data_IF_642213674234
#
_entry.id   IF_642213674234
#
_cell.length_a   1.000
_cell.length_b   1.000
_cell.length_c   1.000
_cell.angle_alpha   90.00
_cell.angle_beta   90.00
_cell.angle_gamma   90.00
#
_symmetry.space_group_name_H-M   'P 1'
#
loop_
_entity.id
_entity.type
_entity.pdbx_description
1 polymer ?
#
# COMPACT_ATOMS: atom_id res chain seq x y z
N UNK A 1 -22.12 7.39 16.66
CA UNK A 1 -22.43 6.76 15.48
C UNK A 1 -21.20 7.25 14.79
N UNK A 2 -20.94 8.52 13.91
CA UNK A 2 -19.90 8.98 12.92
C UNK A 2 -18.80 8.14 13.18
N UNK A 3 -17.76 8.61 14.06
CA UNK A 3 -16.46 7.94 14.45
C UNK A 3 -16.45 6.10 13.96
N UNK A 4 -17.75 5.84 14.55
CA UNK A 4 -17.60 3.85 14.44
C UNK A 4 -17.72 3.80 13.00
N UNK A 5 -18.17 4.72 12.57
CA UNK A 5 -17.87 4.51 10.77
C UNK A 5 -16.66 4.91 9.92
N UNK A 6 -15.99 6.03 10.56
CA UNK A 6 -14.55 6.01 9.94
C UNK A 6 -13.87 4.95 10.20
N UNK A 7 -13.62 4.44 11.75
CA UNK A 7 -12.87 3.62 12.01
C UNK A 7 -13.13 1.93 11.42
N UNK A 8 -14.60 1.98 10.68
CA UNK A 8 -14.62 0.50 10.34
C UNK A 8 -14.09 0.53 8.69
N UNK A 9 -14.36 1.96 8.44
CA UNK A 9 -13.62 2.54 6.82
C UNK A 9 -12.32 2.18 6.83
N UNK A 10 -11.27 3.08 7.77
CA UNK A 10 -10.33 2.32 8.24
C UNK A 10 -9.96 0.82 7.95
N UNK A 11 -10.25 -0.16 8.92
CA UNK A 11 -10.34 -1.45 8.94
C UNK A 11 -10.42 -1.57 7.85
N UNK A 12 -11.59 -1.67 7.18
CA UNK A 12 -12.07 -2.35 5.75
C UNK A 12 -11.08 -2.08 4.70
N UNK A 13 -10.22 -0.67 4.70
CA UNK A 13 -9.58 0.08 3.60
C UNK A 13 -7.76 -0.97 4.01
N UNK A 14 -7.29 -0.72 5.24
CA UNK A 14 -6.12 -1.74 5.48
C UNK A 14 -6.09 -3.29 5.07
N UNK A 15 -7.40 -3.62 5.53
CA UNK A 15 -7.70 -5.03 5.37
C UNK A 15 -7.80 -5.87 3.70
N UNK A 16 -8.21 -5.20 2.86
CA UNK A 16 -8.42 -5.16 1.23
C UNK A 16 -6.89 -4.69 1.39
N UNK A 17 -6.61 -3.96 1.44
CA UNK A 17 -4.82 -3.62 0.75
C UNK A 17 -4.03 -4.64 1.74
N UNK A 18 -3.74 -4.95 2.89
CA UNK A 18 -3.13 -5.92 3.01
C UNK A 18 -3.53 -7.57 2.81
N UNK A 19 -4.47 -8.08 2.73
CA UNK A 19 -5.04 -9.22 1.58
C UNK A 19 -4.20 -9.52 0.38
N UNK A 20 -4.85 -8.12 -0.15
CA UNK A 20 -3.97 -8.75 -2.00
C UNK A 20 -2.83 -8.14 -1.59
N UNK A 21 -1.84 -7.89 -1.08
CA UNK A 21 -0.53 -7.59 -0.45
C UNK A 21 0.27 -9.19 -0.43
N UNK A 22 -0.55 -9.65 0.64
CA UNK A 22 -0.65 -11.27 1.29
C UNK A 22 -0.57 -11.92 -0.22
N UNK A 23 -1.60 -11.93 -0.67
CA UNK A 23 -1.58 -12.82 -1.99
C UNK A 23 -0.70 -12.68 -2.72
N UNK A 24 -0.34 -11.66 -3.40
CA UNK A 24 0.43 -11.33 -4.08
C UNK A 24 2.22 -11.57 -3.61
N UNK A 25 2.44 -12.20 -2.15
CA UNK A 25 3.47 -12.56 -1.77
C UNK A 25 3.68 -14.08 -1.62
N UNK A 26 2.61 -14.53 -1.23
CA UNK A 26 2.50 -16.13 -1.06
C UNK A 26 2.24 -16.22 -2.38
N UNK A 27 2.48 -15.95 -3.26
CA UNK A 27 2.56 -16.20 -4.79
C UNK A 27 4.07 -15.79 -5.42
N UNK A 28 5.40 -14.95 -4.08
CA UNK A 28 6.00 -14.51 -4.89
C UNK A 28 6.93 -13.49 -3.81
N UNK A 29 7.55 -13.63 -3.44
CA UNK A 29 9.57 -13.05 -2.15
C UNK A 29 9.08 -13.31 -0.56
N UNK A 30 10.18 -13.42 -0.15
CA UNK A 30 10.15 -12.95 1.10
C UNK A 30 10.66 -11.52 1.64
N UNK A 31 9.86 -11.00 2.08
CA UNK A 31 10.10 -9.44 2.01
C UNK A 31 10.53 -9.47 3.48
N UNK A 32 11.66 -8.46 4.21
CA UNK A 32 11.75 -8.15 5.40
C UNK A 32 10.77 -7.69 6.46
N UNK A 33 10.69 -8.59 7.58
CA UNK A 33 9.57 -8.28 8.55
C UNK A 33 9.42 -6.66 8.97
N UNK A 34 10.93 -5.93 8.88
CA UNK A 34 10.53 -4.50 8.68
C UNK A 34 9.78 -3.39 7.58
N UNK A 35 9.88 -4.05 6.33
CA UNK A 35 9.15 -3.44 5.28
C UNK A 35 7.67 -4.12 5.38
N UNK A 36 7.46 -5.11 5.81
CA UNK A 36 6.38 -5.54 6.21
C UNK A 36 5.43 -5.04 7.49
N UNK A 37 6.15 -4.68 8.25
CA UNK A 37 5.44 -3.77 9.38
C UNK A 37 5.49 -2.49 8.98
N UNK A 38 5.95 -1.81 8.18
CA UNK A 38 6.17 -0.78 7.73
C UNK A 38 5.03 -0.16 6.66
N UNK A 39 4.82 -1.28 5.52
CA UNK A 39 3.31 -1.44 5.02
C UNK A 39 2.35 -1.44 5.83
N UNK A 40 2.16 -1.99 6.76
CA UNK A 40 0.91 -2.29 7.54
C UNK A 40 0.98 -0.82 8.14
N UNK A 41 1.39 -0.10 8.64
CA UNK A 41 1.41 0.99 9.35
C UNK A 41 0.95 2.20 8.48
N UNK A 42 2.04 2.60 7.58
CA UNK A 42 1.29 3.64 6.15
C UNK A 42 0.05 3.20 5.69
N UNK A 43 -0.38 1.62 5.45
CA UNK A 43 -1.72 1.61 5.14
C UNK A 43 -2.71 2.20 6.34
N UNK A 44 -2.32 1.73 7.33
CA UNK A 44 -3.25 2.69 8.53
C UNK A 44 -3.33 4.25 8.68
N UNK A 45 -2.21 4.64 8.59
CA UNK A 45 -2.12 6.34 8.16
C UNK A 45 -2.56 6.63 6.90
N UNK A 46 -2.69 6.27 6.39
CA UNK A 46 -2.91 6.44 5.18
C UNK A 46 -4.76 6.51 4.79
N UNK A 47 -5.14 5.80 5.16
CA UNK A 47 -6.40 5.07 5.74
C UNK A 47 -6.92 5.91 6.27
N UNK A 48 -6.19 6.46 7.60
CA UNK A 48 -6.62 7.87 8.57
C UNK A 48 -6.43 8.98 8.11
N UNK A 49 -5.86 9.45 7.16
CA UNK A 49 -5.86 10.59 6.49
C UNK A 49 -7.26 10.50 5.58
N UNK A 50 -7.32 9.51 4.86
CA UNK A 50 -9.01 9.69 3.48
C UNK A 50 -10.12 9.52 4.71
N UNK A 51 -10.48 8.59 5.48
CA UNK A 51 -11.48 9.00 6.78
C UNK A 51 -11.75 9.76 7.74
N UNK A 52 -10.69 10.47 7.84
CA UNK A 52 -10.79 11.63 9.21
C UNK A 52 -10.74 12.92 8.77
N UNK A 53 -9.53 12.76 7.89
CA UNK A 53 -9.14 14.13 7.17
C UNK A 53 -10.18 14.72 5.77
N UNK A 54 -10.22 13.69 4.79
CA UNK A 54 -11.18 14.20 3.95
C UNK A 54 -12.43 13.76 3.65
N UNK A 55 -12.90 12.08 3.92
CA UNK A 55 -13.97 11.30 3.72
C UNK A 55 -14.59 12.56 2.69
N UNK A 56 -14.22 12.82 1.53
CA UNK A 56 -15.08 13.02 0.50
C UNK A 56 -15.64 12.38 -0.40
N UNK A 57 -16.38 12.54 -0.98
CA UNK A 57 -17.60 11.69 -1.99
C UNK A 57 -16.49 11.92 -3.57
N UNK A 58 -15.80 12.92 -3.54
CA UNK A 58 -15.41 12.99 -4.99
C UNK A 58 -13.97 11.94 -5.34
N UNK A 59 -14.40 11.26 -6.17
CA UNK A 59 -13.75 10.16 -7.17
C UNK A 59 -12.37 10.92 -7.14
N UNK A 60 -11.61 12.25 -7.88
CA UNK A 60 -10.97 12.08 -8.06
C UNK A 60 -9.76 12.29 -6.86
N UNK A 61 -9.58 12.54 -6.01
CA UNK A 61 -9.45 12.77 -4.51
C UNK A 61 -8.55 11.51 -4.38
N UNK A 62 -9.82 10.26 -4.37
CA UNK A 62 -9.20 8.60 -3.60
C UNK A 62 -8.93 8.40 -4.71
N UNK A 63 -8.16 8.86 -6.11
CA UNK A 63 -7.15 8.42 -7.26
C UNK A 63 -6.47 9.14 -6.50
N UNK A 64 -6.06 10.31 -6.45
CA UNK A 64 -4.90 11.32 -6.24
C UNK A 64 -4.17 10.43 -4.56
N UNK A 65 -4.83 10.70 -3.97
CA UNK A 65 -4.81 9.66 -2.23
C UNK A 65 -4.05 8.22 -2.74
N UNK A 66 -4.30 7.44 -3.37
CA UNK A 66 -4.33 5.92 -3.77
C UNK A 66 -2.71 6.17 -4.36
N UNK A 67 -2.64 6.97 -5.83
CA UNK A 67 -1.18 7.51 -6.17
C UNK A 67 -0.07 7.55 -5.31
N UNK A 68 -0.55 8.52 -4.64
CA UNK A 68 0.74 9.12 -3.14
C UNK A 68 0.71 7.89 -2.50
N UNK A 69 -0.25 6.91 -2.03
CA UNK A 69 0.07 5.87 -1.03
C UNK A 69 0.98 5.04 -1.99
N UNK A 70 0.27 4.54 -2.97
CA UNK A 70 1.41 3.14 -4.11
C UNK A 70 3.16 3.74 -4.10
N UNK A 71 2.92 5.17 -4.45
CA UNK A 71 4.18 5.45 -4.91
C UNK A 71 5.15 5.63 -3.34
N UNK A 72 4.42 6.07 -2.24
CA UNK A 72 4.76 6.08 -0.75
C UNK A 72 5.74 4.56 -0.56
N UNK A 73 4.66 3.43 -1.10
CA UNK A 73 5.02 2.55 -0.18
C UNK A 73 5.97 1.95 -1.19
N UNK A 74 6.07 1.90 -2.58
CA UNK A 74 6.82 1.84 -3.16
C UNK A 74 8.27 2.06 -3.53
N UNK A 75 8.56 3.97 -2.80
CA UNK A 75 9.86 4.54 -2.83
C UNK A 75 10.15 4.23 -1.07
N UNK A 76 8.83 3.70 -0.46
CA UNK A 76 9.96 3.06 0.88
C UNK A 76 10.73 1.90 0.52
N UNK A 77 10.00 0.84 0.40
CA UNK A 77 10.62 -0.27 -0.16
C UNK A 77 11.87 0.00 -0.71
N UNK A 78 12.12 0.72 -1.85
CA UNK A 78 13.52 1.03 -2.17
C UNK A 78 14.48 1.78 -1.27
N UNK A 79 13.96 2.31 -0.44
CA UNK A 79 14.88 2.71 0.50
C UNK A 79 15.08 1.52 1.58
N UNK A 80 14.07 0.77 2.15
CA UNK A 80 14.32 -0.10 2.95
C UNK A 80 14.28 -0.96 2.29
N UNK A 81 13.97 -2.15 1.84
CA UNK A 81 14.49 -3.53 1.14
C UNK A 81 16.42 -3.13 0.22
N UNK A 82 16.51 -2.29 0.06
CA UNK A 82 17.73 -2.21 -0.48
C UNK A 82 18.24 -1.33 0.73
N UNK A 83 19.69 -1.56 0.50
CA UNK A 83 20.92 -0.73 1.23
C UNK A 83 20.47 0.99 0.59
N UNK A 84 19.50 1.25 0.68
CA UNK A 84 18.99 2.23 -0.30
C UNK A 84 19.65 3.72 -0.56
N UNK A 85 20.14 3.83 0.81
CA UNK A 85 20.69 5.26 1.10
C UNK A 85 22.47 5.05 0.46
N UNK A 86 22.87 3.62 0.91
CA UNK A 86 24.23 3.52 0.44
C UNK A 86 24.43 3.41 -1.35
N UNK A 87 23.50 3.04 -2.03
CA UNK A 87 23.08 2.99 -3.23
C UNK A 87 23.16 4.17 -4.23
N UNK A 88 22.15 5.37 -3.40
CA UNK A 88 22.03 6.38 -3.71
C UNK A 88 23.20 7.28 -3.70
N UNK A 89 24.31 6.76 -2.73
CA UNK A 89 25.73 7.48 -2.66
C UNK A 89 26.55 6.70 -3.25
N UNK A 90 26.01 6.09 -4.39
CA UNK A 90 27.38 5.38 -5.40
C UNK A 90 28.00 4.19 -5.00
N UNK A 91 27.75 3.63 -3.72
CA UNK A 91 28.54 2.58 -3.06
C UNK A 91 27.76 1.43 -3.88
N UNK A 92 28.69 0.88 -4.95
CA UNK A 92 27.95 -0.59 -5.29
C UNK A 92 27.97 -1.35 -4.53
N UNK A 93 26.62 -1.89 -3.83
CA UNK A 93 26.49 -3.20 -3.06
C UNK A 93 26.34 -4.10 -3.74
N UNK A 94 26.78 -4.71 -3.81
CA UNK A 94 27.27 -6.55 -4.52
C UNK A 94 26.10 -7.32 -4.25
N UNK A 95 24.41 -7.18 -3.28
CA UNK A 95 23.20 -7.35 -3.63
C UNK A 95 22.59 -6.91 -4.05
N UNK A 96 21.98 -7.46 -5.30
CA UNK A 96 20.50 -7.69 -5.72
C UNK A 96 19.64 -6.98 -5.02
N UNK A 97 18.38 -6.25 -4.82
CA UNK A 97 17.56 -6.07 -4.27
C UNK A 97 16.19 -7.75 -4.88
N UNK A 98 15.69 -8.46 -4.00
CA UNK A 98 14.91 -9.70 -4.20
C UNK A 98 13.89 -9.02 -5.15
N UNK A 99 14.04 -9.44 -6.73
CA UNK A 99 13.03 -8.45 -7.64
C UNK A 99 11.91 -9.28 -7.26
N UNK A 100 10.60 -7.90 -7.04
CA UNK A 100 8.88 -8.97 -6.59
C UNK A 100 9.47 -10.23 -8.47
N UNK A 101 8.88 -11.29 -7.73
CA UNK A 101 8.91 -12.45 -8.64
C UNK A 101 7.47 -12.82 -8.10
N UNK A 102 6.56 -13.21 -9.52
CA UNK A 102 5.04 -14.32 -9.23
C UNK A 102 5.38 -15.14 -10.39
N UNK A 103 5.05 -16.22 -9.74
CA UNK A 103 4.77 -17.43 -10.40
C UNK A 103 6.19 -17.68 -11.39
N UNK A 104 7.50 -17.08 -10.50
CA UNK A 104 9.02 -17.12 -10.78
C UNK A 104 9.16 -16.19 -12.05
N UNK A 105 8.24 -15.09 -12.09
CA UNK A 105 8.69 -13.97 -12.90
C UNK A 105 9.03 -12.42 -12.75
N UNK A 106 10.20 -12.35 -12.65
CA UNK A 106 10.61 -10.71 -11.82
C UNK A 106 9.33 -9.80 -12.68
N UNK A 107 8.62 -9.25 -11.77
CA UNK A 107 7.81 -8.26 -12.34
C UNK A 107 8.66 -6.43 -12.53
N UNK A 108 8.17 -6.14 -12.90
CA UNK A 108 8.61 -4.48 -13.20
C UNK A 108 8.32 -3.92 -12.15
N UNK A 109 9.33 -2.79 -11.42
CA UNK A 109 8.96 -1.74 -10.12
C UNK A 109 7.80 -1.05 -10.54
N UNK A 110 6.90 -0.72 -11.71
CA UNK A 110 6.16 0.02 -12.69
C UNK A 110 4.69 -0.50 -11.78
N UNK A 111 5.23 -2.05 -12.07
CA UNK A 111 3.52 -2.55 -11.96
C UNK A 111 3.40 -3.17 -10.47
N UNK A 112 4.62 -3.20 -9.76
CA UNK A 112 4.80 -3.18 -7.77
C UNK A 112 3.76 -1.63 -7.50
N UNK A 113 4.09 -0.65 -8.41
CA UNK A 113 3.71 0.49 -7.96
C UNK A 113 1.93 0.57 -8.49
N UNK A 114 1.95 0.61 -9.41
CA UNK A 114 0.46 0.13 -9.65
C UNK A 114 -0.46 -0.53 -8.85
N UNK A 115 0.12 -1.69 -8.67
CA UNK A 115 -0.73 -2.66 -7.60
C UNK A 115 -1.15 -1.99 -6.27
N UNK A 116 0.30 -1.26 -6.10
CA UNK A 116 -0.79 -1.02 -4.50
C UNK A 116 -1.40 0.28 -4.40
N UNK A 117 -0.95 1.08 -5.70
CA UNK A 117 -2.19 2.04 -5.98
C UNK A 117 -3.44 2.01 -6.05
N UNK A 118 -3.74 0.65 -6.80
CA UNK A 118 -4.83 0.13 -7.05
C UNK A 118 -5.56 -0.77 -5.96
N UNK A 119 -4.73 -1.36 -4.85
CA UNK A 119 -5.17 -2.10 -4.06
C UNK A 119 -5.59 -1.53 -2.85
N UNK A 120 -4.96 -0.17 -2.52
CA UNK A 120 -5.74 0.74 -1.51
C UNK A 120 -6.45 1.56 -2.06
N UNK A 121 -6.57 1.53 -3.43
CA UNK A 121 -7.80 2.47 -4.05
C UNK A 121 -9.18 1.94 -4.02
N UNK A 122 -9.48 0.32 -4.32
CA UNK A 122 -10.47 -0.95 -4.27
C UNK A 122 -10.39 -0.69 -2.58
N UNK A 123 -9.49 -0.66 -1.45
CA UNK A 123 -9.87 -1.10 -0.01
C UNK A 123 -10.82 0.53 0.32
N UNK A 124 -10.45 1.48 -0.49
CA UNK A 124 -11.42 3.25 0.05
C UNK A 124 -12.97 2.61 -0.77
N UNK A 125 -13.16 1.93 -1.97
CA UNK A 125 -14.20 2.12 -3.01
C UNK A 125 -15.02 1.02 -1.82
N UNK A 126 -14.28 -0.22 -1.66
CA UNK A 126 -15.59 -1.30 -0.55
C UNK A 126 -15.80 -0.31 0.14
N UNK A 127 -14.94 0.25 1.63
CA UNK A 127 -14.89 0.90 2.68
C UNK A 127 -16.27 1.82 2.60
N UNK A 128 -16.18 2.52 1.35
CA UNK A 128 -17.19 3.67 0.56
C UNK A 128 -18.58 3.24 0.91
N UNK A 129 -18.44 1.85 0.18
CA UNK A 129 -19.81 0.92 0.03
C UNK A 129 -20.50 0.69 0.94
N UNK A 130 -20.00 -0.33 1.59
CA UNK A 130 -19.82 -0.60 3.07
C UNK A 130 -20.45 0.08 4.08
N UNK A 131 -19.78 1.23 4.18
CA UNK A 131 -20.49 2.19 5.14
C UNK A 131 -21.06 2.81 5.07
N UNK A 132 -21.46 3.26 4.08
CA UNK A 132 -22.94 3.56 3.35
C UNK A 132 -23.95 3.12 3.39
N UNK A 133 -24.11 2.19 3.09
CA UNK A 133 -25.33 1.07 2.85
C UNK A 133 -25.89 0.77 4.64
N UNK A 134 -25.67 1.73 5.59
CA UNK A 134 -26.14 1.62 6.95
C UNK A 134 -26.68 2.71 7.49
N UNK A 135 -27.54 3.56 6.46
CA UNK A 135 -28.20 4.10 6.11
C UNK A 135 -29.71 4.05 6.07
#
# INVERSE_FOLDING_TARGET
>A
MKIRKEVYGVIITVLVFWLADFFMHFIGVGESNYYYISKLGNSILFAVIWFFAFNSKVYWKKILLSVIFGTWISFYYIISSYSGLVQLLGIEAEYAPPPFVIFGVFLNPILWWVFHSIAFYIGIEIAGYTVKRKK
#
